data_IF_642394970435
#
_entry.id   IF_642394970435
#
_cell.length_a   1.000
_cell.length_b   1.000
_cell.length_c   1.000
_cell.angle_alpha   90.00
_cell.angle_beta   90.00
_cell.angle_gamma   90.00
#
_symmetry.space_group_name_H-M   'P 1'
#
loop_
_entity.id
_entity.type
_entity.pdbx_description
1 polymer ?
#
# COMPACT_ATOMS: atom_id res chain seq x y z
N UNK A 1 14.95 6.40 9.18
CA UNK A 1 15.10 6.48 7.64
C UNK A 1 13.53 6.15 7.91
N UNK A 2 12.81 7.05 6.59
CA UNK A 2 11.72 6.47 6.09
C UNK A 2 11.80 5.48 4.97
N UNK A 3 11.06 4.46 4.79
CA UNK A 3 10.72 3.62 3.72
C UNK A 3 9.90 4.74 2.29
N UNK A 4 10.57 4.12 1.24
CA UNK A 4 10.10 4.64 0.19
C UNK A 4 9.20 3.64 -0.61
N UNK A 5 7.92 3.85 -0.98
CA UNK A 5 7.14 2.81 -1.19
C UNK A 5 6.78 3.10 -2.93
N UNK A 6 6.45 2.14 -4.16
CA UNK A 6 5.84 2.86 -5.68
C UNK A 6 5.25 1.76 -5.55
N UNK A 7 4.06 2.43 -5.94
CA UNK A 7 3.13 2.02 -6.62
C UNK A 7 2.22 2.35 -8.31
N UNK A 8 2.68 1.52 -9.08
CA UNK A 8 2.67 2.09 -10.33
C UNK A 8 3.56 3.51 -10.75
N UNK A 9 2.73 5.42 -11.16
CA UNK A 9 3.45 6.28 -11.19
C UNK A 9 3.36 6.82 -9.41
N UNK A 10 3.00 6.09 -8.66
CA UNK A 10 2.55 7.32 -7.04
C UNK A 10 3.86 6.20 -6.62
N UNK A 11 4.76 7.59 -5.72
CA UNK A 11 5.85 7.07 -4.83
C UNK A 11 5.08 7.72 -3.24
N UNK A 12 5.08 6.82 -2.56
CA UNK A 12 4.70 7.37 -0.84
C UNK A 12 5.55 7.26 -0.23
N UNK A 13 5.81 8.08 0.26
CA UNK A 13 7.14 8.60 1.55
C UNK A 13 6.42 8.20 2.73
N UNK A 14 5.08 8.19 3.10
CA UNK A 14 4.54 8.18 4.42
C UNK A 14 3.77 6.66 4.50
N UNK A 15 4.06 5.86 3.85
CA UNK A 15 3.59 4.23 3.79
C UNK A 15 4.10 3.66 5.68
N UNK A 16 3.16 3.09 6.29
CA UNK A 16 3.37 2.29 7.10
C UNK A 16 3.50 0.82 7.42
N UNK A 17 4.51 -0.09 7.96
CA UNK A 17 4.82 -0.52 7.98
C UNK A 17 4.32 -1.66 9.06
N UNK A 18 3.78 -3.05 9.20
CA UNK A 18 3.59 -3.83 10.31
C UNK A 18 5.24 -4.56 10.17
N UNK A 19 5.06 -4.70 11.39
CA UNK A 19 6.21 -5.64 12.06
C UNK A 19 6.33 -6.81 12.31
N UNK A 20 4.93 -7.46 11.66
CA UNK A 20 4.57 -8.49 12.17
C UNK A 20 4.62 -9.21 10.41
N UNK A 21 4.74 -10.89 10.27
CA UNK A 21 4.36 -11.88 8.84
C UNK A 21 3.34 -11.86 8.82
N UNK A 22 2.41 -11.48 7.60
CA UNK A 22 2.78 -11.05 6.43
C UNK A 22 3.00 -9.63 6.67
N UNK A 23 4.27 -8.82 5.85
CA UNK A 23 4.36 -7.95 5.79
C UNK A 23 2.81 -7.12 5.19
N UNK A 24 2.30 -5.98 5.96
CA UNK A 24 1.57 -5.01 5.70
C UNK A 24 1.59 -4.15 5.26
N UNK A 25 1.56 -2.67 4.63
CA UNK A 25 1.65 -1.38 4.09
C UNK A 25 0.51 -0.63 3.99
N UNK A 26 0.28 -0.01 4.95
CA UNK A 26 -1.00 0.93 5.08
C UNK A 26 -0.24 2.35 4.21
N UNK A 27 -0.85 2.78 3.49
CA UNK A 27 -1.21 3.77 2.85
C UNK A 27 -2.43 5.13 3.07
N UNK A 28 -1.71 5.99 3.98
CA UNK A 28 -2.50 7.23 4.44
C UNK A 28 -3.53 7.79 2.89
N UNK A 29 -4.65 8.04 2.89
CA UNK A 29 -5.17 8.60 1.72
C UNK A 29 -5.35 10.25 2.15
N UNK A 30 -5.12 10.81 2.89
CA UNK A 30 -4.58 12.17 3.22
C UNK A 30 -3.71 12.66 2.25
N UNK A 31 -2.76 12.18 2.42
CA UNK A 31 -1.55 12.60 2.01
C UNK A 31 -1.25 11.77 0.14
N UNK A 32 -2.15 10.90 0.11
CA UNK A 32 -1.87 9.92 -1.50
C UNK A 32 -3.34 10.01 -2.16
N UNK A 33 -4.42 10.67 -2.24
CA UNK A 33 -5.79 10.66 -2.47
C UNK A 33 -5.87 10.09 -3.85
N UNK A 34 -4.90 10.56 -5.06
CA UNK A 34 -4.93 9.77 -6.30
C UNK A 34 -4.80 8.44 -6.21
N UNK A 35 -3.29 8.04 -5.67
CA UNK A 35 -3.87 6.53 -5.24
C UNK A 35 -4.85 5.83 -4.86
N UNK A 36 -5.21 6.46 -3.27
CA UNK A 36 -6.47 5.89 -2.77
C UNK A 36 -7.90 6.14 -3.43
N UNK A 37 -8.09 6.57 -4.64
CA UNK A 37 -8.88 6.41 -5.72
C UNK A 37 -8.95 5.56 -6.51
N UNK A 38 -7.84 4.96 -7.10
CA UNK A 38 -6.82 3.94 -7.92
C UNK A 38 -7.52 2.59 -7.26
N UNK A 39 -7.03 2.55 -6.00
CA UNK A 39 -7.17 1.68 -5.15
C UNK A 39 -8.71 1.25 -4.70
N UNK A 40 -9.49 1.86 -4.77
CA UNK A 40 -11.04 1.70 -3.98
C UNK A 40 -11.88 1.25 -5.68
N UNK A 41 -11.41 1.65 -6.76
CA UNK A 41 -11.86 1.13 -7.66
C UNK A 41 -11.45 -0.40 -8.17
N UNK A 42 -10.41 -1.10 -7.83
CA UNK A 42 -9.95 -2.52 -7.66
C UNK A 42 -10.76 -3.02 -6.91
N UNK A 43 -10.78 -4.44 -7.48
CA UNK A 43 -11.27 -5.36 -6.46
C UNK A 43 -10.06 -6.04 -5.19
N UNK A 44 -10.86 -6.56 -4.16
CA UNK A 44 -10.08 -7.12 -3.17
C UNK A 44 -9.36 -8.27 -3.04
N UNK A 45 -8.23 -7.95 -3.03
CA UNK A 45 -7.24 -9.54 -3.38
C UNK A 45 -6.61 -8.89 -4.52
N UNK A 46 -6.80 -7.97 -4.94
CA UNK A 46 -6.42 -7.82 -6.52
C UNK A 46 -4.72 -7.29 -6.42
N UNK A 47 -3.77 -7.86 -6.89
CA UNK A 47 -1.88 -8.02 -7.04
C UNK A 47 -1.77 -6.70 -7.78
N UNK A 48 -0.79 -5.99 -7.26
CA UNK A 48 -0.38 -4.57 -7.85
C UNK A 48 0.92 -4.57 -7.55
N UNK A 49 1.90 -4.50 -9.13
CA UNK A 49 3.53 -4.57 -8.81
C UNK A 49 4.00 -3.49 -7.91
N UNK A 50 4.72 -3.18 -6.90
CA UNK A 50 4.79 -2.75 -6.07
C UNK A 50 6.72 -2.12 -5.99
N UNK A 51 7.43 -1.75 -5.74
CA UNK A 51 8.95 -1.06 -4.90
C UNK A 51 8.56 -0.65 -3.65
N UNK A 52 9.52 -1.24 -2.92
CA UNK A 52 9.54 -0.97 -1.21
C UNK A 52 11.30 -0.65 -0.97
N UNK A 53 11.66 0.59 -1.10
CA UNK A 53 13.49 0.81 -1.16
C UNK A 53 13.71 0.17 -2.35
N UNK A 54 13.61 0.24 -3.31
CA UNK A 54 14.18 0.36 -4.90
C UNK A 54 14.20 -1.66 -5.00
N UNK A 55 13.79 -2.05 -4.02
CA UNK A 55 13.34 -3.46 -4.38
C UNK A 55 11.81 -4.01 -5.11
N UNK A 56 11.40 -4.63 -5.57
CA UNK A 56 10.43 -5.12 -6.34
C UNK A 56 9.68 -6.09 -5.43
N UNK A 57 8.09 -5.80 -5.31
CA UNK A 57 7.78 -6.71 -4.51
C UNK A 57 6.01 -6.87 -5.13
N UNK A 58 5.71 -7.91 -4.74
CA UNK A 58 3.75 -7.64 -5.46
C UNK A 58 3.29 -7.54 -4.13
N UNK A 59 2.03 -6.86 -3.99
CA UNK A 59 1.16 -6.75 -3.09
C UNK A 59 0.01 -6.91 -3.45
N UNK A 60 -0.67 -7.13 -2.26
CA UNK A 60 -2.20 -7.45 -2.51
C UNK A 60 -2.83 -6.21 -1.90
N UNK A 61 -4.07 -6.04 -2.57
CA UNK A 61 -4.97 -4.71 -1.49
C UNK A 61 -5.86 -6.03 -0.78
N UNK A 62 -5.72 -5.77 0.41
CA UNK A 62 -6.58 -6.38 1.74
C UNK A 62 -7.50 -5.68 1.94
N UNK A 63 -7.87 -4.40 2.59
CA UNK A 63 -8.49 -3.59 2.52
C UNK A 63 -8.49 -2.26 3.28
N UNK A 64 -10.04 -1.68 3.28
CA UNK A 64 -9.76 0.03 3.28
C UNK A 64 -10.26 -0.18 5.05
N UNK A 65 -9.24 0.64 5.72
CA UNK A 65 -9.02 1.00 7.06
C UNK A 65 -10.20 2.25 7.10
N UNK A 66 -11.24 2.01 7.58
CA UNK A 66 -12.13 3.26 7.47
C UNK A 66 -11.66 4.40 9.26
N UNK A 67 -11.36 3.37 9.91
CA UNK A 67 -10.73 3.81 11.16
C UNK A 67 -9.80 4.90 11.27
N UNK A 68 -9.13 4.86 10.38
CA UNK A 68 -7.39 5.30 9.95
C UNK A 68 -7.26 6.10 8.63
N UNK A 69 -8.44 5.77 7.75
CA UNK A 69 -8.60 6.78 6.30
C UNK A 69 -7.54 5.50 5.85
N UNK A 70 -6.74 4.71 5.39
CA UNK A 70 -6.17 4.17 5.17
C UNK A 70 -6.52 3.31 4.31
N UNK A 71 -5.25 2.94 3.22
CA UNK A 71 -5.47 1.60 2.45
C UNK A 71 -4.60 0.71 2.78
N UNK A 72 -4.57 -0.39 3.27
CA UNK A 72 -3.80 -1.98 3.99
C UNK A 72 -3.82 -2.68 2.44
N UNK A 73 -2.21 -2.91 2.44
CA UNK A 73 -2.02 -4.27 1.25
C UNK A 73 -0.77 -5.16 2.23
N UNK A 74 -1.10 -6.17 1.37
CA UNK A 74 -0.20 -7.42 2.67
C UNK A 74 0.72 -7.97 1.12
N UNK A 75 1.86 -8.41 1.48
CA UNK A 75 2.59 -9.80 0.63
C UNK A 75 1.93 -11.05 0.53
N UNK A 76 1.48 -11.13 -0.17
CA UNK A 76 1.02 -12.48 -0.67
C UNK A 76 1.51 -13.92 0.62
N UNK A 77 1.01 -14.38 1.24
CA UNK A 77 1.96 -15.16 1.98
C UNK A 77 2.56 -16.75 1.22
#
# INVERSE_FOLDING_TARGET
MGHVVKIGRYEIVDAEFSSEKPLTVSIPCHTNPGLSYQLDGWDHDTSVPAWIDDKEVILHIAHYDKQQDRWVLKEPA
#
